data_IF_545691935895
#
_entry.id   IF_545691935895
#
_cell.length_a   1.000
_cell.length_b   1.000
_cell.length_c   1.000
_cell.angle_alpha   90.00
_cell.angle_beta   90.00
_cell.angle_gamma   90.00
#
_symmetry.space_group_name_H-M   'P 1'
#
loop_
_entity.id
_entity.type
_entity.pdbx_description
1 polymer ?
#
# COMPACT_ATOMS: atom_id res chain seq x y z
N UNK A 1 6.54 -3.78 -34.65
CA UNK A 1 5.88 -3.34 -33.47
C UNK A 1 5.89 -3.61 -32.10
N UNK A 2 6.13 -2.29 -31.14
CA UNK A 2 6.21 -2.48 -29.85
C UNK A 2 5.03 -2.82 -29.13
N UNK A 3 5.36 -4.08 -28.32
CA UNK A 3 4.20 -4.27 -26.95
C UNK A 3 3.19 -3.19 -26.74
N UNK A 4 2.25 -3.30 -26.84
CA UNK A 4 1.44 -2.40 -25.85
C UNK A 4 1.70 -2.52 -24.83
N UNK A 5 2.37 -1.64 -23.82
CA UNK A 5 2.46 -1.65 -21.88
C UNK A 5 1.23 -1.24 -21.67
N UNK A 6 1.09 -2.11 -21.08
CA UNK A 6 -0.34 -2.63 -20.40
C UNK A 6 0.05 -1.37 -18.70
N UNK A 7 -0.73 -0.30 -18.34
CA UNK A 7 -0.47 0.37 -17.23
C UNK A 7 -1.71 0.27 -16.66
N UNK A 8 -1.18 -0.18 -15.17
CA UNK A 8 -2.64 0.00 -13.91
C UNK A 8 -2.13 1.58 -12.94
N UNK A 9 -3.30 2.49 -13.31
CA UNK A 9 -3.29 3.54 -13.00
C UNK A 9 -4.40 3.31 -11.50
N UNK A 10 -3.48 4.22 -10.69
CA UNK A 10 -4.09 4.15 -8.83
C UNK A 10 -3.83 5.73 -8.41
N UNK A 11 -5.27 6.33 -8.62
CA UNK A 11 -4.73 7.87 -7.73
C UNK A 11 -3.86 8.78 -8.94
N UNK A 12 -3.20 8.79 -8.96
CA UNK A 12 -1.98 10.37 -9.66
C UNK A 12 -0.98 9.38 -10.09
N UNK A 13 -0.72 7.80 -9.54
CA UNK A 13 0.51 6.93 -9.71
C UNK A 13 -0.15 5.79 -10.97
N UNK A 14 1.13 5.36 -11.46
CA UNK A 14 1.05 4.33 -12.73
C UNK A 14 1.86 3.39 -12.77
N UNK A 15 1.42 1.90 -12.38
CA UNK A 15 2.34 1.46 -12.87
C UNK A 15 2.78 0.24 -14.06
N UNK A 16 3.37 -0.01 -14.66
CA UNK A 16 3.68 -1.05 -15.78
C UNK A 16 3.42 -2.23 -15.10
N UNK A 17 2.47 -2.91 -16.10
CA UNK A 17 1.93 -4.37 -15.74
C UNK A 17 2.79 -5.24 -16.99
N UNK A 18 4.17 -5.02 -17.88
CA UNK A 18 4.54 -5.62 -18.67
C UNK A 18 6.13 -6.36 -18.71
N UNK A 19 6.23 -6.96 -17.70
CA UNK A 19 7.53 -7.58 -17.09
C UNK A 19 7.57 -7.97 -15.57
N UNK A 20 7.80 -7.44 -14.61
CA UNK A 20 8.32 -8.16 -13.17
C UNK A 20 6.63 -8.66 -12.62
N UNK A 21 6.61 -9.16 -11.25
CA UNK A 21 6.30 -9.51 -10.90
C UNK A 21 5.88 -7.97 -9.50
N UNK A 22 4.96 -7.81 -9.66
CA UNK A 22 4.83 -6.71 -8.39
C UNK A 22 4.54 -7.29 -7.24
N UNK A 23 5.04 -6.48 -5.53
CA UNK A 23 4.26 -7.25 -4.60
C UNK A 23 3.57 -5.81 -3.95
N UNK A 24 2.69 -6.36 -3.39
CA UNK A 24 1.63 -5.32 -2.79
C UNK A 24 1.33 -5.67 -1.77
N UNK A 25 1.71 -4.93 -0.66
CA UNK A 25 1.36 -4.74 0.75
C UNK A 25 0.06 -3.83 0.89
N UNK A 26 -0.75 -5.14 1.64
CA UNK A 26 -2.05 -4.68 1.83
C UNK A 26 -1.88 -4.27 3.35
N UNK A 27 -2.49 -2.68 4.15
CA UNK A 27 -2.74 -2.39 5.24
C UNK A 27 -3.85 -2.35 5.46
N UNK A 28 -4.25 -3.43 6.13
CA UNK A 28 -5.64 -3.07 6.67
C UNK A 28 -6.05 -2.85 8.15
N UNK A 29 -6.83 -1.57 8.13
CA UNK A 29 -6.91 -0.52 8.81
C UNK A 29 -8.61 -0.60 9.93
N UNK A 30 -8.54 -1.20 10.68
CA UNK A 30 -9.80 -1.88 11.73
C UNK A 30 -9.78 -1.34 13.20
N UNK A 31 -10.62 -0.68 13.24
CA UNK A 31 -11.00 0.03 14.98
C UNK A 31 -10.01 -1.21 16.22
N UNK A 32 -10.60 -2.50 15.43
CA UNK A 32 -10.28 -3.61 16.32
C UNK A 32 -8.53 -3.98 16.64
N UNK A 33 -7.87 -4.10 15.97
CA UNK A 33 -6.61 -4.34 15.60
C UNK A 33 -5.55 -3.66 16.43
N UNK A 34 -6.00 -2.38 17.18
CA UNK A 34 -4.93 -1.83 17.98
C UNK A 34 -5.94 -1.26 19.50
N UNK A 35 -5.54 -2.04 20.34
CA UNK A 35 -6.20 -2.11 21.64
C UNK A 35 -5.05 -1.36 22.60
N UNK A 36 -5.11 0.03 22.03
CA UNK A 36 -3.67 0.53 22.85
C UNK A 36 -4.25 2.36 22.92
N UNK A 37 -4.56 2.89 22.60
CA UNK A 37 -5.28 4.73 22.67
C UNK A 37 -5.54 5.19 20.98
N UNK A 38 -6.45 5.30 20.68
CA UNK A 38 -7.22 6.89 20.38
C UNK A 38 -7.23 6.86 18.84
N UNK A 39 -7.62 7.65 18.27
CA UNK A 39 -7.44 7.62 16.64
C UNK A 39 -6.06 8.34 16.10
N UNK A 40 -5.66 8.83 17.05
CA UNK A 40 -4.17 9.43 16.32
C UNK A 40 -2.81 8.67 16.55
N UNK A 41 -2.92 7.34 17.74
CA UNK A 41 -2.07 6.16 17.65
C UNK A 41 -2.48 5.53 16.47
N UNK A 42 -3.23 5.30 16.33
CA UNK A 42 -4.32 4.33 14.85
C UNK A 42 -3.62 4.50 13.04
N UNK A 43 -3.35 5.99 13.12
CA UNK A 43 -2.75 6.97 12.09
C UNK A 43 -1.49 6.61 12.30
N UNK A 44 -0.64 6.63 13.21
CA UNK A 44 0.66 6.85 13.12
C UNK A 44 1.03 5.27 13.27
N UNK A 45 0.46 4.42 13.75
CA UNK A 45 0.84 2.72 13.67
C UNK A 45 0.49 2.50 12.06
N UNK A 46 -0.58 2.68 11.48
CA UNK A 46 -0.84 2.59 9.86
C UNK A 46 0.75 3.52 9.16
N UNK A 47 1.02 4.31 9.52
CA UNK A 47 2.34 4.93 8.84
C UNK A 47 3.61 4.28 8.92
N UNK A 48 3.51 4.00 10.04
CA UNK A 48 4.99 3.37 10.54
C UNK A 48 4.96 1.72 9.46
N UNK A 49 3.89 1.08 9.35
CA UNK A 49 3.64 -0.08 9.20
C UNK A 49 3.77 0.17 7.20
N UNK A 50 3.09 0.96 6.76
CA UNK A 50 3.25 1.72 5.38
C UNK A 50 4.59 1.49 5.01
N UNK A 51 5.50 2.71 6.32
CA UNK A 51 6.87 2.81 5.87
C UNK A 51 7.60 1.47 5.87
N UNK A 52 7.24 0.85 6.80
CA UNK A 52 8.11 -0.60 6.98
C UNK A 52 7.83 -1.51 5.78
N UNK A 53 6.96 -1.72 4.90
CA UNK A 53 6.42 -2.11 3.38
C UNK A 53 7.26 -2.05 2.32
N UNK A 54 7.41 -0.35 2.11
CA UNK A 54 7.67 0.33 1.51
C UNK A 54 9.44 0.40 1.37
N UNK A 55 10.08 -0.03 2.65
CA UNK A 55 11.49 -0.06 2.89
C UNK A 55 11.95 -1.46 2.51
N UNK A 56 10.85 -2.81 2.14
CA UNK A 56 11.33 -4.28 1.72
C UNK A 56 11.14 -4.19 0.00
N UNK A 57 10.79 -3.16 -0.61
CA UNK A 57 10.80 -3.12 -1.68
C UNK A 57 8.98 -2.80 -2.42
N UNK A 58 8.30 -2.90 -1.54
CA UNK A 58 6.55 -3.26 -1.70
C UNK A 58 6.03 -1.76 -1.62
N UNK A 59 5.11 -2.55 -2.69
CA UNK A 59 4.40 -0.70 -2.49
C UNK A 59 2.64 -0.92 -1.41
N UNK A 60 2.91 0.14 -0.48
CA UNK A 60 1.91 -0.06 0.83
C UNK A 60 0.31 1.00 -0.16
N UNK A 61 -0.71 -0.14 0.51
CA UNK A 61 -2.11 0.56 -0.01
C UNK A 61 -3.07 0.00 1.62
N UNK A 62 -3.33 1.71 2.03
CA UNK A 62 -3.89 1.85 3.32
C UNK A 62 -5.76 1.79 2.79
N UNK A 63 -6.35 0.59 3.47
CA UNK A 63 -7.58 0.81 2.93
C UNK A 63 -8.33 1.26 4.55
N UNK A 64 -9.62 2.45 4.51
CA UNK A 64 -10.19 2.86 5.42
C UNK A 64 -11.52 1.28 5.51
N UNK A 65 -11.57 1.23 6.59
CA UNK A 65 -13.11 0.72 7.00
C UNK A 65 -14.42 0.63 6.18
#
# INVERSE_FOLDING_TARGET
MAAAFRIFQFGDRQLGCDGDVHLMGIVNVTPDSFSGGGHFAEVVAVLARGLELVAVGGAAIALPP
#
